data_IF_677032520346
#
_entry.id   IF_677032520346
#
_cell.length_a   1.000
_cell.length_b   1.000
_cell.length_c   1.000
_cell.angle_alpha   90.00
_cell.angle_beta   90.00
_cell.angle_gamma   90.00
#
_symmetry.space_group_name_H-M   'P 1'
#
loop_
_entity.id
_entity.type
_entity.pdbx_description
1 polymer ?
#
# COMPACT_ATOMS: atom_id res chain seq x y z
N UNK A 1 -7.66 -2.63 -15.46
CA UNK A 1 -6.34 -3.12 -16.18
C UNK A 1 -5.05 -3.04 -15.30
N UNK A 2 -4.59 -4.35 -14.73
CA UNK A 2 -3.32 -3.94 -13.95
C UNK A 2 -2.14 -3.41 -14.46
N UNK A 3 -1.77 -2.21 -14.12
CA UNK A 3 -0.33 -2.04 -14.70
C UNK A 3 0.88 -2.95 -14.36
N UNK A 4 1.38 -2.81 -15.51
CA UNK A 4 2.78 -3.66 -16.02
C UNK A 4 3.90 -2.90 -14.79
N UNK A 5 5.17 -3.69 -14.64
CA UNK A 5 5.68 -2.97 -13.66
C UNK A 5 6.35 -1.83 -14.45
N UNK A 6 6.44 -1.73 -15.54
CA UNK A 6 7.86 -1.20 -16.33
C UNK A 6 6.53 0.44 -16.21
N UNK A 7 5.48 0.62 -16.60
CA UNK A 7 4.90 1.48 -16.73
C UNK A 7 4.42 2.09 -15.34
N UNK A 8 4.59 1.33 -14.14
CA UNK A 8 4.51 1.90 -13.07
C UNK A 8 5.60 2.34 -12.61
N UNK A 9 6.62 2.40 -13.04
CA UNK A 9 8.16 2.98 -12.68
C UNK A 9 8.27 4.19 -13.15
N UNK A 10 7.89 3.92 -15.04
CA UNK A 10 8.07 5.05 -15.90
C UNK A 10 7.13 6.18 -15.27
N UNK A 11 5.89 5.79 -14.61
CA UNK A 11 4.68 6.70 -14.04
C UNK A 11 5.29 7.36 -12.45
N UNK A 12 6.58 6.41 -11.84
CA UNK A 12 6.93 6.68 -10.30
C UNK A 12 7.83 7.98 -10.54
N UNK A 13 9.15 7.69 -12.02
CA UNK A 13 9.84 8.56 -12.47
C UNK A 13 9.37 9.68 -13.11
N UNK A 14 8.56 9.97 -13.60
CA UNK A 14 7.48 11.09 -14.24
C UNK A 14 6.84 12.21 -13.10
N UNK A 15 7.20 11.67 -11.54
CA UNK A 15 6.41 12.39 -11.01
C UNK A 15 5.15 11.72 -10.65
N UNK A 16 4.49 11.04 -10.87
CA UNK A 16 2.95 10.54 -10.03
C UNK A 16 2.89 9.94 -9.12
N UNK A 17 1.52 10.54 -8.39
CA UNK A 17 1.67 10.48 -6.73
C UNK A 17 0.97 8.77 -6.73
N UNK A 18 1.15 8.23 -5.72
CA UNK A 18 1.32 6.95 -5.98
C UNK A 18 0.91 6.36 -4.40
N UNK A 19 -0.68 5.55 -3.87
CA UNK A 19 -0.73 6.20 -2.59
C UNK A 19 -1.08 4.14 -2.17
N UNK A 20 -0.09 3.59 -1.45
CA UNK A 20 -0.40 2.31 -0.65
C UNK A 20 -1.33 2.54 0.35
N UNK A 21 -2.50 1.30 0.23
CA UNK A 21 -3.59 1.14 1.21
C UNK A 21 -3.73 -0.03 1.64
N UNK A 22 -4.18 -0.11 2.87
CA UNK A 22 -4.84 -1.54 3.58
C UNK A 22 -5.66 -1.58 4.35
N UNK A 23 -6.32 -2.49 4.51
CA UNK A 23 -7.88 -2.21 5.11
C UNK A 23 -7.92 -3.39 6.35
N UNK A 24 -8.03 -3.36 7.28
CA UNK A 24 -8.40 -4.19 8.61
C UNK A 24 -10.15 -4.67 8.83
N UNK A 25 -10.36 -5.52 8.51
CA UNK A 25 -11.37 -5.85 8.59
C UNK A 25 -12.66 -6.98 9.52
N UNK A 26 -14.00 -6.99 9.39
CA UNK A 26 -14.63 -7.72 10.75
C UNK A 26 -14.66 -9.61 9.89
N UNK A 27 -14.03 -9.56 8.54
CA UNK A 27 -13.45 -11.05 8.47
C UNK A 27 -13.46 -10.32 6.62
N UNK A 28 -13.92 -11.94 5.56
CA UNK A 28 -12.82 -12.07 5.03
C UNK A 28 -13.64 -11.95 3.37
N UNK A 29 -15.25 -11.44 3.72
CA UNK A 29 -16.48 -11.14 3.03
C UNK A 29 -16.83 -10.18 2.68
N UNK A 30 -16.23 -9.21 1.42
CA UNK A 30 -16.53 -8.07 1.33
C UNK A 30 -18.26 -7.47 1.67
N UNK A 31 -19.31 -8.45 1.17
CA UNK A 31 -20.41 -8.48 0.66
C UNK A 31 -21.43 -8.81 2.74
N UNK A 32 -20.67 -9.53 3.54
CA UNK A 32 -20.87 -9.39 4.66
C UNK A 32 -20.40 -8.65 5.54
N UNK A 33 -19.28 -8.67 5.49
CA UNK A 33 -18.52 -7.89 6.41
C UNK A 33 -18.53 -6.31 6.75
N UNK A 34 -17.36 -5.98 7.20
CA UNK A 34 -17.34 -4.39 7.79
C UNK A 34 -15.56 -4.18 7.83
N UNK A 35 -15.53 -3.13 7.17
CA UNK A 35 -14.01 -2.64 7.47
C UNK A 35 -14.04 -2.55 9.04
N UNK A 36 -12.76 -1.91 9.57
CA UNK A 36 -12.30 -1.79 11.22
C UNK A 36 -11.23 -0.33 10.87
N UNK A 37 -10.60 -0.68 10.32
CA UNK A 37 -9.41 0.24 9.85
C UNK A 37 -8.69 0.73 8.58
N UNK A 38 -8.95 1.56 8.05
CA UNK A 38 -8.10 2.57 6.92
C UNK A 38 -6.75 2.87 7.28
N UNK A 39 -5.56 2.37 6.71
CA UNK A 39 -4.68 2.86 6.67
C UNK A 39 -4.18 2.63 5.10
N UNK A 40 -3.36 4.35 5.19
CA UNK A 40 -2.84 4.76 3.57
C UNK A 40 -1.10 5.69 3.66
N UNK A 41 -0.50 5.55 2.87
CA UNK A 41 0.49 6.29 3.08
C UNK A 41 0.53 6.65 0.97
N UNK A 42 0.59 8.50 1.44
CA UNK A 42 0.46 8.81 0.11
C UNK A 42 2.32 9.17 -0.32
N UNK A 43 2.10 8.60 -1.23
CA UNK A 43 4.30 8.74 -1.83
C UNK A 43 4.54 9.45 -3.37
N UNK A 44 5.84 9.60 -4.02
CA UNK A 44 6.03 10.01 -4.76
C UNK A 44 7.87 9.41 -4.84
N UNK A 45 8.31 10.03 -5.62
CA UNK A 45 9.61 10.37 -6.04
C UNK A 45 10.52 10.83 -5.21
N UNK A 46 9.86 11.53 -4.63
CA UNK A 46 10.52 12.70 -3.13
C UNK A 46 10.04 11.76 -1.99
N UNK A 47 9.68 11.27 -1.57
CA UNK A 47 9.12 10.56 -0.64
C UNK A 47 8.04 10.56 -0.01
N UNK A 48 7.79 10.04 1.58
CA UNK A 48 6.45 10.24 1.82
C UNK A 48 5.57 11.44 1.43
N UNK A 49 4.65 11.74 1.29
CA UNK A 49 3.49 13.11 0.98
C UNK A 49 2.79 12.99 2.43
N UNK A 50 1.97 12.19 2.52
CA UNK A 50 1.22 12.35 3.59
C UNK A 50 0.45 10.55 4.04
N UNK A 51 -0.24 10.77 5.59
CA UNK A 51 -0.25 9.49 5.86
C UNK A 51 -2.37 9.84 6.23
N UNK A 52 -2.73 8.40 6.16
CA UNK A 52 -4.38 8.89 6.51
C UNK A 52 -4.47 7.35 7.01
N UNK A 53 -4.84 7.46 8.90
CA UNK A 53 -5.41 6.39 9.18
C UNK A 53 -6.73 6.64 9.95
N UNK A 54 -7.42 5.85 9.54
CA UNK A 54 -8.69 5.73 10.73
C UNK A 54 -9.53 4.73 11.38
N UNK A 55 -9.62 4.13 12.91
CA UNK A 55 -10.45 3.24 12.87
C UNK A 55 -12.34 3.80 12.49
N UNK A 56 -12.72 2.69 12.14
CA UNK A 56 -14.19 2.73 11.54
C UNK A 56 -15.65 2.22 12.64
N UNK A 57 -16.03 2.57 12.75
CA UNK A 57 -17.15 2.23 13.82
C UNK A 57 -17.87 1.11 12.55
N UNK A 58 -18.14 -0.50 12.69
CA UNK A 58 -18.59 -1.64 11.71
C UNK A 58 -20.10 -1.57 12.07
N UNK A 59 -20.36 -1.12 12.86
CA UNK A 59 -22.08 -0.83 13.77
C UNK A 59 -22.48 -2.05 13.62
N UNK A 60 -21.45 -2.82 14.13
CA UNK A 60 -21.71 -4.77 14.66
C UNK A 60 -20.69 -4.62 15.45
N UNK A 61 -21.51 -5.97 16.17
CA UNK A 61 -20.12 -6.94 17.41
C UNK A 61 -18.76 -7.16 16.76
N UNK A 62 -17.42 -7.12 17.22
CA UNK A 62 -16.24 -7.54 16.52
C UNK A 62 -16.09 -9.28 16.95
N UNK A 63 -15.87 -10.18 16.63
CA UNK A 63 -15.49 -11.53 16.79
C UNK A 63 -14.63 -11.72 17.56
N UNK A 64 -14.09 -12.55 19.07
CA UNK A 64 -12.62 -12.35 19.05
C UNK A 64 -11.61 -12.90 18.66
N UNK A 65 -11.80 -14.13 17.41
CA UNK A 65 -11.10 -14.26 16.53
C UNK A 65 -10.84 -12.86 15.41
N UNK A 66 -11.34 -12.12 15.33
CA UNK A 66 -11.07 -11.34 14.79
C UNK A 66 -9.97 -10.10 15.27
N UNK A 67 -10.25 -9.43 16.74
CA UNK A 67 -9.56 -9.04 17.40
C UNK A 67 -8.48 -9.86 17.64
N UNK A 68 -8.17 -11.04 17.58
CA UNK A 68 -6.81 -11.76 17.64
C UNK A 68 -6.25 -11.44 16.71
N UNK A 69 -6.60 -11.15 15.60
CA UNK A 69 -6.19 -11.27 13.79
C UNK A 69 -5.71 -9.62 14.10
N UNK A 70 -6.07 -9.34 14.52
CA UNK A 70 -5.73 -7.30 13.98
C UNK A 70 -5.56 -6.47 15.08
N UNK A 71 -5.99 -7.22 16.30
CA UNK A 71 -5.90 -6.17 17.82
C UNK A 71 -6.68 -5.30 17.99
N UNK A 72 -8.00 -4.92 17.45
CA UNK A 72 -8.93 -4.15 16.96
C UNK A 72 -10.24 -4.88 17.93
N UNK A 73 -10.67 -4.25 18.93
CA UNK A 73 -12.36 -4.76 19.68
C UNK A 73 -12.99 -3.58 19.50
N UNK A 74 -14.10 -4.08 20.21
CA UNK A 74 -15.28 -2.55 19.99
C UNK A 74 -15.25 -2.00 20.48
N UNK A 75 -14.21 -1.52 21.97
CA UNK A 75 -13.92 -0.86 22.63
C UNK A 75 -13.64 0.51 21.74
N UNK A 76 -12.49 0.15 21.12
CA UNK A 76 -11.91 0.75 20.13
C UNK A 76 -12.35 1.81 19.02
N UNK A 77 -13.47 1.07 18.22
CA UNK A 77 -14.41 1.84 17.41
C UNK A 77 -15.43 2.23 17.93
N UNK A 78 -15.90 1.90 19.11
CA UNK A 78 -17.08 2.61 19.98
C UNK A 78 -17.12 4.01 19.51
N UNK A 79 -18.63 4.79 19.13
CA UNK A 79 -18.06 6.14 19.09
C UNK A 79 -16.86 6.55 17.87
N UNK A 80 -16.34 6.04 17.18
CA UNK A 80 -16.14 6.11 15.78
C UNK A 80 -16.94 6.34 14.92
N UNK A 81 -16.82 7.17 13.73
CA UNK A 81 -17.35 7.43 12.59
C UNK A 81 -17.95 6.06 11.66
N UNK A 82 -18.62 6.35 11.00
CA UNK A 82 -18.78 4.51 10.00
C UNK A 82 -17.80 5.32 8.56
N UNK A 83 -18.08 4.47 7.96
CA UNK A 83 -17.03 4.38 6.72
C UNK A 83 -17.85 5.09 5.51
N UNK A 84 -19.30 5.09 5.74
CA UNK A 84 -20.07 6.34 5.09
C UNK A 84 -19.79 7.82 5.69
N UNK A 85 -19.38 7.86 6.69
CA UNK A 85 -19.05 9.25 7.61
C UNK A 85 -17.79 9.72 7.08
N UNK A 86 -17.18 8.69 6.96
CA UNK A 86 -15.19 8.76 6.58
C UNK A 86 -15.14 9.13 4.83
N UNK A 87 -15.78 8.43 4.25
CA UNK A 87 -15.66 7.74 2.82
C UNK A 87 -15.21 8.88 1.86
N UNK A 88 -15.52 10.23 2.22
CA UNK A 88 -15.49 11.64 0.97
C UNK A 88 -14.38 11.99 1.95
N UNK A 89 -13.52 12.07 3.17
CA UNK A 89 -12.14 11.90 3.35
C UNK A 89 -11.14 10.69 2.81
N UNK A 90 -11.62 9.89 2.69
CA UNK A 90 -10.54 8.72 2.01
C UNK A 90 -10.77 9.06 0.79
N UNK A 91 -12.05 9.18 0.32
CA UNK A 91 -12.00 9.71 -1.39
C UNK A 91 -10.63 10.91 -1.56
N UNK A 92 -11.19 11.89 -1.48
CA UNK A 92 -10.66 13.25 -1.45
C UNK A 92 -8.69 12.56 -1.01
N UNK A 93 -8.13 11.94 0.13
CA UNK A 93 -6.92 11.26 0.25
C UNK A 93 -6.42 10.49 -0.94
N UNK A 94 -7.06 10.09 -1.56
CA UNK A 94 -6.98 8.93 -2.65
C UNK A 94 -7.10 9.59 -4.59
N UNK A 95 -7.88 10.60 -4.19
CA UNK A 95 -7.72 11.71 -5.79
C UNK A 95 -6.92 11.76 -6.24
N UNK A 96 -6.86 11.17 -7.78
CA UNK A 96 -5.61 11.73 -8.66
C UNK A 96 -4.29 10.55 -8.06
N UNK A 97 -4.28 9.56 -7.82
CA UNK A 97 -3.58 8.51 -7.19
C UNK A 97 -3.45 7.53 -7.77
N UNK A 98 -2.11 6.53 -8.24
CA UNK A 98 -1.95 4.99 -8.44
C UNK A 98 -2.29 4.75 -7.22
N UNK A 99 -3.68 3.53 -6.84
CA UNK A 99 -3.65 2.94 -5.86
C UNK A 99 -2.52 1.72 -5.63
N UNK A 100 -1.96 1.06 -4.59
CA UNK A 100 -1.20 0.04 -4.44
C UNK A 100 -1.25 -0.68 -2.99
N UNK A 101 -1.75 -2.03 -3.04
CA UNK A 101 -2.56 -2.68 -1.91
C UNK A 101 -1.91 -4.20 -2.02
N UNK A 102 -1.43 -5.22 -1.46
CA UNK A 102 -1.18 -5.94 -1.38
C UNK A 102 -1.98 -7.50 -0.98
N UNK A 103 -2.63 -7.71 -2.65
CA UNK A 103 -3.99 -8.70 -2.43
C UNK A 103 -4.65 -7.28 -2.80
N UNK A 104 -4.71 -6.37 -3.62
CA UNK A 104 -5.16 -5.57 -4.19
C UNK A 104 -7.26 -6.05 -4.51
N UNK A 105 -7.46 -6.91 -4.50
CA UNK A 105 -9.10 -7.45 -5.19
C UNK A 105 -9.28 -7.25 -3.60
N UNK A 106 -8.82 -7.48 -2.42
CA UNK A 106 -9.47 -7.83 -1.29
C UNK A 106 -9.81 -6.59 -0.76
N UNK A 107 -9.01 -5.38 -0.66
CA UNK A 107 -9.15 -4.32 -0.08
C UNK A 107 -10.02 -3.45 -0.72
N UNK A 108 -9.56 -3.36 -2.18
CA UNK A 108 -10.80 -2.59 -3.36
C UNK A 108 -12.24 -3.55 -3.45
N UNK A 109 -12.35 -4.72 -3.28
CA UNK A 109 -13.68 -5.48 -2.49
C UNK A 109 -14.67 -4.90 -1.62
N UNK A 110 -14.10 -4.44 -0.10
CA UNK A 110 -14.20 -3.80 1.00
C UNK A 110 -15.07 -2.23 0.85
N UNK A 111 -13.62 -1.87 0.07
CA UNK A 111 -13.79 -0.09 -0.15
C UNK A 111 -14.99 0.08 -0.87
N UNK A 112 -14.74 -0.67 -2.28
CA UNK A 112 -16.08 -0.66 -3.26
C UNK A 112 -17.68 -1.18 -2.82
N UNK A 113 -17.83 -2.13 -1.98
CA UNK A 113 -19.32 -2.41 -1.42
C UNK A 113 -19.66 -1.43 -0.36
N UNK A 114 -18.47 -1.39 0.68
CA UNK A 114 -19.17 0.04 1.76
C UNK A 114 -19.26 1.67 0.68
N UNK A 115 -18.37 1.85 -0.47
CA UNK A 115 -19.01 2.96 -1.11
C UNK A 115 -20.55 2.50 -1.80
N UNK A 116 -20.70 1.32 -2.18
CA UNK A 116 -22.01 1.13 -2.92
C UNK A 116 -23.41 1.61 -1.94
N UNK A 117 -23.15 0.76 -0.82
CA UNK A 117 -23.61 0.46 0.74
C UNK A 117 -24.16 2.46 0.83
N UNK A 118 -23.11 3.01 1.31
CA UNK A 118 -23.02 4.48 0.88
C UNK A 118 -23.73 4.81 -0.73
N UNK A 119 -24.46 4.45 -1.27
CA UNK A 119 -24.72 5.12 -2.66
C UNK A 119 -24.07 5.51 -3.31
N UNK A 120 -22.16 5.86 -3.06
CA UNK A 120 -21.53 5.96 -3.86
C UNK A 120 -21.05 5.30 -4.99
N UNK A 121 -20.27 6.09 -6.16
CA UNK A 121 -19.41 5.60 -7.32
C UNK A 121 -18.30 4.48 -6.40
N UNK A 122 -17.98 3.73 -7.15
CA UNK A 122 -16.57 2.92 -7.20
C UNK A 122 -15.57 3.38 -7.30
N UNK A 123 -14.42 2.96 -7.05
CA UNK A 123 -13.32 3.42 -7.08
C UNK A 123 -12.76 3.31 -8.54
N UNK A 124 -12.27 4.61 -9.36
CA UNK A 124 -11.74 4.91 -10.83
C UNK A 124 -10.39 4.47 -10.54
N UNK A 125 -9.52 4.87 -9.27
CA UNK A 125 -8.25 5.04 -9.56
C UNK A 125 -7.35 3.31 -10.53
N UNK A 126 -6.46 3.97 -11.27
CA UNK A 126 -5.57 2.87 -11.56
C UNK A 126 -4.59 2.31 -10.22
N UNK A 127 -5.06 0.60 -9.87
CA UNK A 127 -4.26 0.01 -8.81
C UNK A 127 -3.33 -0.86 -9.65
N UNK A 128 -2.28 -1.32 -8.61
CA UNK A 128 -1.41 -2.13 -8.83
C UNK A 128 -1.36 -3.11 -7.66
N UNK A 129 -1.24 -4.33 -7.38
CA UNK A 129 -1.05 -5.48 -6.68
C UNK A 129 0.21 -5.75 -6.53
N UNK A 130 1.01 -5.51 -5.37
CA UNK A 130 2.50 -5.73 -4.79
C UNK A 130 2.25 -7.66 -4.58
N UNK A 131 1.29 -8.23 -4.85
CA UNK A 131 1.03 -9.99 -4.54
C UNK A 131 1.24 -10.07 -6.08
N UNK A 132 0.90 -9.67 -6.90
CA UNK A 132 0.94 -10.22 -8.61
C UNK A 132 2.23 -9.63 -8.89
N UNK A 133 2.53 -8.68 -8.73
CA UNK A 133 4.09 -7.69 -8.97
C UNK A 133 5.20 -9.26 -8.55
N UNK A 134 5.05 -9.09 -7.01
CA UNK A 134 6.38 -9.88 -6.52
C UNK A 134 6.32 -12.09 -6.99
N UNK A 135 4.97 -11.81 -7.43
CA UNK A 135 4.82 -13.57 -7.54
C UNK A 135 5.51 -13.79 -9.27
N UNK A 136 5.36 -12.62 -10.35
CA UNK A 136 5.97 -12.15 -11.26
C UNK A 136 7.01 -12.19 -11.22
N UNK A 137 7.96 -11.43 -10.19
CA UNK A 137 9.28 -10.93 -10.05
C UNK A 137 10.22 -11.61 -9.77
N UNK A 138 9.54 -13.10 -8.59
CA UNK A 138 9.79 -13.43 -7.60
C UNK A 138 9.62 -14.87 -7.55
N UNK A 139 9.37 -15.55 -8.99
CA UNK A 139 9.12 -16.63 -9.53
C UNK A 139 8.99 -18.18 -8.10
N UNK A 140 10.50 -17.82 -7.56
CA UNK A 140 10.70 -19.10 -7.16
C UNK A 140 10.74 -19.09 -5.24
N UNK A 141 9.98 -17.79 -4.67
CA UNK A 141 10.07 -17.22 -3.77
C UNK A 141 9.47 -17.83 -2.00
N UNK A 142 8.34 -19.05 -2.82
CA UNK A 142 7.23 -19.97 -1.81
C UNK A 142 6.54 -19.16 -1.37
N UNK A 143 6.56 -18.32 -0.47
CA UNK A 143 5.67 -17.30 0.04
C UNK A 143 5.70 -16.01 -0.63
N UNK A 144 4.61 -15.44 -0.73
CA UNK A 144 4.05 -14.12 -0.93
C UNK A 144 3.17 -13.26 -0.08
N UNK A 145 2.96 -13.43 1.35
CA UNK A 145 2.42 -12.20 2.13
C UNK A 145 3.18 -11.49 2.51
N UNK A 146 2.84 -10.49 2.44
CA UNK A 146 3.49 -9.28 2.85
C UNK A 146 4.08 -9.25 4.13
N UNK A 147 3.91 -10.08 5.06
CA UNK A 147 5.47 -10.37 5.87
C UNK A 147 6.45 -10.79 5.56
N UNK A 148 6.21 -11.69 4.79
CA UNK A 148 7.26 -12.55 4.42
C UNK A 148 7.98 -11.96 3.55
N UNK A 149 7.45 -10.81 2.57
CA UNK A 149 8.35 -9.87 1.43
C UNK A 149 8.84 -8.90 2.27
N UNK A 150 8.19 -8.05 3.55
CA UNK A 150 8.68 -7.46 4.42
C UNK A 150 10.31 -8.05 4.98
N UNK A 151 10.38 -9.50 5.40
CA UNK A 151 11.31 -10.21 5.74
C UNK A 151 12.66 -10.25 4.73
N UNK A 152 12.20 -10.53 3.36
CA UNK A 152 13.21 -11.00 2.48
C UNK A 152 13.59 -9.26 1.90
N UNK A 153 12.83 -8.09 1.88
CA UNK A 153 13.57 -6.94 1.34
C UNK A 153 14.15 -6.53 2.70
N UNK A 154 13.53 -6.88 3.91
CA UNK A 154 14.75 -6.26 5.20
C UNK A 154 13.87 -5.12 5.69
N UNK A 155 12.96 -5.36 5.40
CA UNK A 155 11.57 -4.22 5.99
C UNK A 155 11.49 -4.04 7.45
N UNK A 156 11.29 -3.00 8.25
CA UNK A 156 11.15 -3.06 9.43
C UNK A 156 9.66 -3.38 9.42
N UNK A 157 9.22 -4.47 10.36
CA UNK A 157 7.81 -4.15 10.49
C UNK A 157 7.70 -3.97 11.69
N UNK A 158 6.88 -2.70 11.85
CA UNK A 158 6.46 -2.36 13.43
C UNK A 158 5.29 -2.83 14.18
N UNK A 159 3.76 -2.37 13.66
CA UNK A 159 2.54 -2.87 13.97
C UNK A 159 1.75 -4.04 12.86
N UNK A 160 2.47 -4.97 12.55
CA UNK A 160 1.74 -6.03 11.93
C UNK A 160 0.02 -5.98 12.08
N UNK A 161 -0.45 -6.51 11.14
CA UNK A 161 -1.76 -5.97 11.45
C UNK A 161 -2.54 -4.62 11.86
N UNK A 162 -2.09 -3.91 11.50
CA UNK A 162 -2.44 -2.26 11.89
C UNK A 162 -2.64 -1.88 9.93
N UNK A 163 -3.19 -0.95 9.47
CA UNK A 163 -3.86 -0.73 8.51
C UNK A 163 -2.75 0.51 7.51
N UNK A 164 -2.63 1.06 8.75
CA UNK A 164 -1.03 1.94 8.49
C UNK A 164 -0.03 1.52 8.23
N UNK A 165 0.70 0.43 9.30
CA UNK A 165 1.72 0.13 9.11
C UNK A 165 2.03 -1.28 7.96
N UNK A 166 1.19 -1.51 7.32
CA UNK A 166 0.83 -2.61 6.53
C UNK A 166 0.81 -2.08 5.18
N UNK A 167 -0.43 -0.68 4.72
CA UNK A 167 0.15 0.22 4.07
C UNK A 167 1.76 0.54 3.65
N UNK A 168 2.12 1.05 4.91
CA UNK A 168 3.79 1.44 4.78
C UNK A 168 4.51 0.77 4.45
N UNK A 169 4.19 -0.60 4.56
CA UNK A 169 5.35 -2.03 4.15
C UNK A 169 5.07 -2.09 2.71
N UNK A 170 3.67 -2.62 2.47
CA UNK A 170 3.05 -2.34 1.06
C UNK A 170 4.15 -1.45 0.26
N UNK A 171 4.07 -0.55 0.37
CA UNK A 171 4.69 0.99 -0.19
C UNK A 171 6.47 0.57 0.18
N UNK A 172 6.72 0.20 0.84
CA UNK A 172 8.18 -0.15 0.77
C UNK A 172 8.41 -1.47 -0.33
N UNK A 173 7.99 -2.04 -0.22
CA UNK A 173 7.91 -3.43 -0.92
C UNK A 173 7.72 -3.02 -2.50
N UNK A 174 6.79 -2.36 -2.78
CA UNK A 174 6.40 -1.97 -3.91
C UNK A 174 7.97 -1.07 -4.49
N UNK A 175 8.50 -0.10 -3.69
CA UNK A 175 9.51 0.27 -4.08
C UNK A 175 10.29 -0.35 -4.38
N UNK A 176 11.14 -1.45 -3.32
CA UNK A 176 11.79 -2.57 -3.78
C UNK A 176 11.63 -3.18 -5.05
N UNK A 177 10.60 -3.77 -5.44
CA UNK A 177 10.33 -3.93 -6.61
C UNK A 177 10.66 -3.25 -7.94
N UNK A 178 10.56 -2.19 -7.74
CA UNK A 178 10.55 -0.94 -8.62
C UNK A 178 12.03 -1.14 -8.87
N UNK A 179 13.18 -0.77 -7.75
CA UNK A 179 14.64 -1.06 -7.78
C UNK A 179 14.92 -1.84 -8.61
N UNK A 180 14.32 -3.49 -8.86
CA UNK A 180 14.73 -4.46 -9.50
C UNK A 180 14.41 -3.97 -10.82
N UNK A 181 13.97 -3.67 -11.26
CA UNK A 181 13.55 -3.57 -12.72
C UNK A 181 13.98 -1.86 -13.24
N UNK A 182 14.44 -1.48 -12.34
CA UNK A 182 15.68 -0.15 -12.58
C UNK A 182 16.74 -0.48 -13.61
N UNK A 183 17.13 0.44 -14.66
CA UNK A 183 18.51 -0.08 -15.61
C UNK A 183 19.24 0.34 -14.31
N UNK A 184 20.46 0.08 -14.34
CA UNK A 184 21.68 0.01 -13.49
C UNK A 184 22.52 1.27 -14.24
N UNK A 185 22.42 2.24 -13.57
CA UNK A 185 22.39 3.40 -14.11
C UNK A 185 24.01 3.22 -14.37
N UNK A 186 24.75 4.02 -15.57
CA UNK A 186 25.93 3.61 -15.94
C UNK A 186 26.95 4.54 -14.99
N UNK A 187 28.08 3.56 -14.57
CA UNK A 187 29.27 3.83 -14.04
C UNK A 187 29.33 5.24 -14.18
N UNK A 188 29.61 6.44 -13.37
CA UNK A 188 30.48 7.52 -13.63
C UNK A 188 31.71 7.41 -13.95
N UNK A 189 32.30 8.02 -14.48
CA UNK A 189 33.42 8.09 -15.46
C UNK A 189 34.62 8.42 -13.97
N UNK A 190 35.43 7.29 -13.67
CA UNK A 190 36.85 7.70 -12.97
C UNK A 190 36.94 9.10 -12.97
N UNK A 191 37.24 9.73 -12.12
CA UNK A 191 38.39 11.22 -12.64
C UNK A 191 39.20 10.67 -13.29
N UNK A 192 40.00 10.90 -14.28
CA UNK A 192 40.71 10.87 -14.78
C UNK A 192 41.88 11.46 -14.05
N UNK A 193 43.04 10.97 -13.65
CA UNK A 193 44.27 11.14 -12.93
C UNK A 193 44.80 12.25 -13.51
N UNK A 194 44.97 13.43 -13.33
CA UNK A 194 45.79 14.62 -14.24
C UNK A 194 47.24 14.16 -13.70
N UNK A 195 48.15 13.72 -14.96
CA UNK A 195 49.33 13.13 -14.87
C UNK A 195 50.13 14.49 -14.20
N UNK A 196 50.79 15.18 -13.42
CA UNK A 196 51.61 15.69 -12.61
C UNK A 196 52.87 15.44 -13.08
N UNK A 197 52.87 16.59 -13.94
CA UNK A 197 54.06 17.13 -14.93
C UNK A 197 55.67 17.51 -14.14
N UNK A 198 56.42 16.53 -14.27
CA UNK A 198 56.90 17.00 -12.95
C UNK A 198 57.86 18.67 -13.68
N UNK A 199 57.86 19.43 -12.48
CA UNK A 199 58.60 21.00 -12.79
C UNK A 199 60.42 20.97 -13.17
N UNK A 200 60.03 21.50 -14.14
CA UNK A 200 61.92 21.36 -14.22
C UNK A 200 62.40 23.00 -13.47
#
# INVERSE_FOLDING_TARGET
MMLEIQDLLQMYDSGAVFTAFDTETTGLNPEEEKILEIGAVSFDRLGIRARYNVLINPQRKILPEITRVNGIDDSMVSGKLTFADNAVHFLNFINNTVLIAHNAPFDLGFVNNELKTAGMKPLENQTADTLTLSRAMLPNLGKYNLQFLAKYFEINVVNAHRAEDDARVCMEVFLKLLEMVRPEKPAEPEPSAESEQPAM
#
